data_IF_728779656124
#
_entry.id   IF_728779656124
#
_cell.length_a   1.000
_cell.length_b   1.000
_cell.length_c   1.000
_cell.angle_alpha   90.00
_cell.angle_beta   90.00
_cell.angle_gamma   90.00
#
_symmetry.space_group_name_H-M   'P 1'
#
loop_
_entity.id
_entity.type
_entity.pdbx_description
1 polymer ?
#
# COMPACT_ATOMS: atom_id res chain seq x y z
N UNK A 1 -5.22 -8.72 9.35
CA UNK A 1 -5.13 -9.41 10.68
C UNK A 1 -3.40 -8.71 10.96
N UNK A 2 -3.11 -7.80 11.90
CA UNK A 2 -1.91 -7.28 12.18
C UNK A 2 -0.92 -8.51 13.21
N UNK A 3 -0.38 -9.42 12.41
CA UNK A 3 -0.36 -10.79 13.40
C UNK A 3 0.45 -10.19 14.26
N UNK A 4 0.77 -11.21 15.35
CA UNK A 4 1.03 -11.12 16.63
C UNK A 4 2.71 -12.00 16.02
N UNK A 5 4.10 -10.07 16.42
CA UNK A 5 4.69 -10.35 16.22
C UNK A 5 6.01 -11.42 16.96
N UNK A 6 5.98 -12.84 16.66
CA UNK A 6 6.60 -13.83 17.01
C UNK A 6 7.93 -14.03 16.43
N UNK A 7 7.74 -13.91 14.76
CA UNK A 7 8.89 -13.57 14.28
C UNK A 7 8.36 -13.07 12.64
N UNK A 8 8.34 -12.33 12.41
CA UNK A 8 8.56 -11.56 10.91
C UNK A 8 9.67 -12.10 10.11
N UNK A 9 9.43 -12.40 8.85
CA UNK A 9 10.24 -12.72 7.86
C UNK A 9 11.45 -12.09 8.00
N UNK A 10 12.45 -12.16 8.33
CA UNK A 10 14.09 -11.81 8.16
C UNK A 10 14.09 -10.46 9.61
N UNK A 11 12.94 -10.46 10.41
CA UNK A 11 12.75 -9.20 11.29
C UNK A 11 12.45 -7.93 10.97
N UNK A 12 11.54 -7.84 9.70
CA UNK A 12 11.18 -6.84 9.09
C UNK A 12 9.79 -6.49 9.90
N UNK A 13 9.58 -4.70 9.32
CA UNK A 13 8.88 -4.25 10.53
C UNK A 13 8.02 -4.14 9.25
N UNK A 14 7.36 -5.32 9.25
CA UNK A 14 5.62 -4.69 8.57
C UNK A 14 4.46 -5.19 8.59
N UNK A 15 3.40 -4.30 8.23
CA UNK A 15 1.71 -4.36 8.61
C UNK A 15 1.61 -5.38 6.89
N UNK A 16 0.17 -6.09 7.03
CA UNK A 16 -0.50 -6.15 6.05
C UNK A 16 -2.45 -5.82 6.74
N UNK A 17 -2.91 -4.97 5.46
CA UNK A 17 -4.13 -4.79 5.72
C UNK A 17 -4.80 -4.57 4.45
N UNK A 18 -6.18 -5.23 4.70
CA UNK A 18 -6.98 -5.44 3.19
C UNK A 18 -7.37 -3.99 3.63
N UNK A 19 -8.30 -3.80 1.98
CA UNK A 19 -9.12 -2.49 2.09
C UNK A 19 -10.49 -2.56 2.30
N UNK A 20 -10.59 -3.83 1.72
CA UNK A 20 -12.15 -3.85 2.17
C UNK A 20 -12.01 -5.18 3.28
N UNK A 21 -12.74 -5.26 4.49
CA UNK A 21 -12.42 -6.51 5.60
C UNK A 21 -13.77 -7.01 5.44
N UNK A 22 -14.90 -6.54 5.33
CA UNK A 22 -16.06 -7.04 5.41
C UNK A 22 -16.43 -8.46 4.85
N UNK A 23 -15.39 -9.01 3.62
CA UNK A 23 -15.68 -9.82 3.15
C UNK A 23 -14.42 -10.84 2.80
N UNK A 24 -15.25 -12.25 2.70
CA UNK A 24 -13.84 -12.93 2.41
C UNK A 24 -14.12 -13.76 1.11
N UNK A 25 -14.87 -12.65 0.07
CA UNK A 25 -14.48 -13.00 -1.41
C UNK A 25 -13.13 -12.62 -1.37
N UNK A 26 -12.57 -13.38 -2.50
CA UNK A 26 -10.87 -13.21 -2.96
C UNK A 26 -10.60 -12.91 -4.57
N UNK A 27 -12.33 -12.69 -5.48
CA UNK A 27 -12.28 -11.88 -6.55
C UNK A 27 -12.67 -10.20 -6.59
N UNK A 28 -11.31 -9.99 -6.86
CA UNK A 28 -11.23 -8.15 -6.66
C UNK A 28 -12.42 -7.93 -7.23
N UNK A 29 -12.72 -8.92 -8.52
CA UNK A 29 -13.87 -7.88 -9.63
C UNK A 29 -15.13 -7.66 -9.03
N UNK A 30 -15.59 -8.50 -7.88
CA UNK A 30 -16.70 -8.57 -7.09
C UNK A 30 -16.84 -7.65 -5.73
N UNK A 31 -15.54 -7.41 -5.30
CA UNK A 31 -15.76 -6.58 -4.29
C UNK A 31 -15.58 -4.48 -4.68
N UNK A 32 -15.98 -3.96 -4.32
CA UNK A 32 -16.23 -2.90 -4.24
C UNK A 32 -16.23 -2.18 -3.02
N UNK A 33 -14.73 -1.55 -3.08
CA UNK A 33 -14.59 -0.29 -2.12
C UNK A 33 -15.50 0.98 -1.20
N UNK A 34 -15.82 1.07 -0.80
CA UNK A 34 -17.24 1.72 -0.19
C UNK A 34 -15.53 3.46 0.93
N UNK A 35 -16.74 4.48 0.69
CA UNK A 35 -15.81 5.05 1.42
C UNK A 35 -15.52 5.10 2.78
N UNK A 36 -16.06 4.18 3.68
CA UNK A 36 -15.97 4.19 4.80
C UNK A 36 -14.72 3.17 5.12
N UNK A 37 -14.79 2.30 4.01
CA UNK A 37 -13.20 1.38 3.87
C UNK A 37 -12.16 2.49 3.82
N UNK A 38 -12.15 3.34 2.59
CA UNK A 38 -11.09 4.20 2.76
C UNK A 38 -10.49 5.09 3.78
N UNK A 39 -12.06 5.49 4.66
CA UNK A 39 -12.01 6.21 5.58
C UNK A 39 -10.90 5.60 6.78
N UNK A 40 -10.98 4.31 6.87
CA UNK A 40 -10.87 3.50 8.15
C UNK A 40 -9.09 2.74 7.25
N UNK A 41 -8.75 2.85 6.07
CA UNK A 41 -7.24 2.27 5.93
C UNK A 41 -6.75 4.21 6.22
N UNK A 42 -7.54 4.96 6.09
CA UNK A 42 -6.59 6.00 6.46
C UNK A 42 -6.39 6.61 7.67
N UNK A 43 -7.49 6.49 8.67
CA UNK A 43 -7.30 6.35 10.32
C UNK A 43 -5.85 5.43 10.75
N UNK A 44 -6.11 4.01 9.93
CA UNK A 44 -4.47 3.29 10.50
C UNK A 44 -3.70 3.80 10.21
N UNK A 45 -3.43 4.08 8.92
CA UNK A 45 -1.83 4.66 8.31
C UNK A 45 -1.79 6.32 9.63
N UNK A 46 -2.84 6.49 9.86
CA UNK A 46 -2.22 7.70 10.79
C UNK A 46 -1.98 7.49 12.33
N UNK A 47 -2.50 6.59 11.89
CA UNK A 47 -2.44 5.87 14.01
C UNK A 47 -1.15 4.87 13.73
N UNK A 48 -0.80 4.29 12.97
CA UNK A 48 0.52 3.46 12.64
C UNK A 48 1.73 4.04 12.19
N UNK A 49 1.16 5.62 11.76
CA UNK A 49 2.26 6.10 10.45
C UNK A 49 3.69 5.63 9.98
N UNK A 50 3.25 4.72 9.58
CA UNK A 50 4.48 3.51 8.77
C UNK A 50 5.14 4.81 7.73
N UNK A 51 6.31 4.17 7.89
CA UNK A 51 7.39 4.73 6.53
C UNK A 51 6.94 4.76 5.52
N UNK A 52 6.31 3.70 5.05
CA UNK A 52 6.14 3.53 3.62
C UNK A 52 4.74 3.29 3.24
N UNK A 53 3.72 2.94 2.83
CA UNK A 53 2.20 2.32 2.58
C UNK A 53 2.29 2.59 1.58
N UNK A 54 2.00 0.56 0.81
CA UNK A 54 1.96 0.25 -0.28
C UNK A 54 0.73 -0.39 -1.09
N UNK A 55 -0.01 0.65 -2.29
CA UNK A 55 -1.18 0.25 -2.54
C UNK A 55 -1.16 -0.90 -3.82
N UNK A 56 -1.73 -2.48 -2.96
CA UNK A 56 -1.15 -3.57 -3.80
C UNK A 56 -2.00 -3.89 -4.74
N UNK A 57 -2.73 -2.67 -5.52
CA UNK A 57 -3.45 -3.52 -6.90
C UNK A 57 -3.93 -1.62 -7.54
N UNK A 58 -4.81 -1.86 -8.88
CA UNK A 58 -5.42 -0.45 -9.31
C UNK A 58 -6.26 -0.33 -8.98
N UNK A 59 -7.31 -1.55 -8.10
CA UNK A 59 -8.59 -1.42 -7.76
C UNK A 59 -8.53 -0.15 -6.21
N UNK A 60 -7.40 -0.93 -5.66
CA UNK A 60 -7.31 -0.10 -4.12
C UNK A 60 -6.40 1.33 -4.32
N UNK A 61 -5.28 1.14 -5.17
CA UNK A 61 -4.72 2.76 -5.53
C UNK A 61 -6.22 3.99 -5.63
N UNK A 62 -6.93 3.20 -6.83
CA UNK A 62 -7.98 3.83 -7.77
C UNK A 62 -8.78 4.67 -6.42
N UNK A 63 -9.43 3.40 -5.51
CA UNK A 63 -10.35 3.83 -4.54
C UNK A 63 -9.62 4.76 -3.58
N UNK A 64 -9.06 4.93 -3.06
CA UNK A 64 -7.80 5.64 -2.14
C UNK A 64 -7.26 7.00 -2.53
N UNK A 65 -6.97 6.77 -3.50
CA UNK A 65 -6.13 7.73 -4.20
C UNK A 65 -7.64 8.86 -4.76
N UNK A 66 -8.97 8.53 -5.46
CA UNK A 66 -9.97 9.10 -5.38
C UNK A 66 -10.80 9.28 -4.33
N UNK A 67 -10.88 8.84 -2.88
CA UNK A 67 -10.93 9.13 -2.02
C UNK A 67 -10.11 10.76 -1.27
N UNK A 68 -9.42 10.39 -1.54
CA UNK A 68 -8.10 11.73 -1.21
C UNK A 68 -8.73 12.88 -2.52
N UNK A 69 -9.27 12.62 -3.24
CA UNK A 69 -9.30 14.09 -4.04
C UNK A 69 -8.01 14.23 -5.04
N UNK A 70 -7.21 12.90 -4.89
CA UNK A 70 -5.96 12.95 -6.31
C UNK A 70 -6.22 12.15 -7.60
N UNK A 71 -5.20 12.81 -8.29
CA UNK A 71 -4.90 12.22 -9.35
C UNK A 71 -5.05 10.82 -9.56
N UNK A 72 -5.80 10.03 -10.28
CA UNK A 72 -6.04 8.67 -10.83
C UNK A 72 -4.39 8.23 -11.00
N UNK A 73 -3.79 7.29 -10.79
CA UNK A 73 -2.41 6.70 -11.18
C UNK A 73 -2.79 5.41 -11.85
N UNK A 74 -1.50 4.90 -12.50
CA UNK A 74 -2.06 3.76 -12.99
C UNK A 74 -1.40 2.31 -11.89
N UNK A 75 -1.19 1.40 -12.68
CA UNK A 75 -1.30 -0.54 -11.64
C UNK A 75 0.62 0.38 -11.76
N UNK A 76 1.08 -0.13 -10.53
CA UNK A 76 2.71 -0.74 -11.17
C UNK A 76 3.42 1.02 -11.13
N UNK A 77 2.85 2.37 -10.65
CA UNK A 77 3.04 3.30 -10.65
C UNK A 77 4.64 3.84 -10.26
N UNK A 78 4.86 2.75 -9.11
CA UNK A 78 5.97 3.22 -8.05
C UNK A 78 5.47 4.24 -6.81
N UNK A 79 6.68 5.21 -6.90
CA UNK A 79 6.27 6.17 -5.77
C UNK A 79 5.28 7.28 -6.04
N UNK A 80 3.93 7.78 -4.95
CA UNK A 80 3.27 8.42 -5.22
C UNK A 80 3.29 10.09 -4.61
N UNK A 81 4.41 10.29 -3.29
CA UNK A 81 4.32 10.63 -2.26
C UNK A 81 3.57 10.90 -1.04
N UNK A 82 3.96 11.61 -0.67
CA UNK A 82 3.57 12.01 0.69
C UNK A 82 1.82 12.78 0.85
N UNK A 83 1.00 11.86 0.85
CA UNK A 83 -0.51 12.29 0.26
C UNK A 83 -1.59 12.66 0.94
N UNK A 84 -1.06 12.30 2.59
CA UNK A 84 -2.46 12.34 3.59
C UNK A 84 -1.69 13.73 4.45
N UNK A 85 -2.33 14.92 4.54
CA UNK A 85 -1.58 16.18 5.46
C UNK A 85 -1.40 15.53 6.76
N UNK A 86 -0.30 15.78 7.75
CA UNK A 86 0.64 16.12 8.57
C UNK A 86 0.91 14.57 8.70
N UNK A 87 1.16 13.29 7.77
CA UNK A 87 1.47 12.14 7.57
C UNK A 87 2.65 11.86 7.00
N UNK A 88 3.93 11.61 6.96
CA UNK A 88 5.12 11.38 6.66
C UNK A 88 5.08 10.27 5.86
N UNK A 89 4.02 9.76 5.92
CA UNK A 89 3.82 7.99 4.94
C UNK A 89 3.96 8.12 3.84
N UNK A 90 5.50 7.82 2.87
CA UNK A 90 5.17 7.59 1.42
C UNK A 90 4.78 6.59 1.03
N UNK A 91 4.31 6.76 -0.17
CA UNK A 91 2.83 6.34 -0.66
C UNK A 91 3.53 5.63 -1.93
N UNK A 92 3.16 4.30 -2.55
CA UNK A 92 3.12 3.23 -3.38
C UNK A 92 2.09 3.02 -4.23
N UNK A 93 2.44 3.18 -5.28
CA UNK A 93 1.33 1.44 -6.22
C UNK A 93 1.92 0.50 -6.67
N UNK A 94 1.48 -0.07 -6.22
CA UNK A 94 2.32 -1.45 -7.04
C UNK A 94 1.38 -2.46 -7.66
N UNK A 95 1.74 -3.39 -8.50
CA UNK A 95 0.55 -4.56 -8.80
C UNK A 95 1.02 -5.55 -8.04
N UNK A 96 0.00 -6.40 -8.50
CA UNK A 96 -0.04 -7.95 -7.64
C UNK A 96 1.26 -8.72 -7.96
N UNK A 97 1.81 -9.18 -6.96
CA UNK A 97 3.09 -10.27 -7.56
C UNK A 97 2.58 -11.07 -8.77
N UNK A 98 1.51 -11.61 -9.04
CA UNK A 98 0.69 -12.62 -9.80
C UNK A 98 -0.61 -12.16 -10.41
N UNK A 99 -0.62 -12.82 -11.37
CA UNK A 99 -2.49 -12.67 -12.08
C UNK A 99 -2.45 -11.60 -13.01
N UNK A 100 -1.38 -11.04 -13.57
CA UNK A 100 -1.10 -9.81 -14.58
C UNK A 100 0.04 -10.03 -15.71
N UNK A 101 0.05 -9.33 -16.65
CA UNK A 101 0.90 -9.64 -17.42
C UNK A 101 2.18 -8.69 -17.68
N UNK A 102 2.33 -8.42 -16.08
CA UNK A 102 3.71 -6.93 -16.03
C UNK A 102 4.45 -8.13 -15.58
N UNK A 103 5.98 -8.04 -16.46
CA UNK A 103 7.01 -8.73 -16.50
C UNK A 103 7.68 -8.24 -14.79
N UNK A 104 7.79 -9.87 -14.41
CA UNK A 104 8.62 -9.78 -13.30
C UNK A 104 9.65 -8.65 -12.71
N UNK A 105 10.47 -8.74 -13.80
CA UNK A 105 11.59 -7.65 -13.76
C UNK A 105 10.95 -6.13 -13.12
N UNK A 106 9.45 -5.42 -14.05
CA UNK A 106 8.98 -4.38 -13.72
C UNK A 106 8.51 -4.22 -12.49
N UNK A 107 8.12 -5.31 -11.82
CA UNK A 107 7.40 -5.70 -10.47
C UNK A 107 8.86 -5.32 -9.50
N UNK A 108 9.33 -6.24 -9.32
CA UNK A 108 11.35 -5.94 -8.59
C UNK A 108 11.79 -4.51 -8.69
N UNK A 109 11.67 -4.24 -10.04
CA UNK A 109 12.24 -2.23 -9.84
C UNK A 109 11.88 -1.63 -8.68
N UNK A 110 10.11 -1.58 -8.47
CA UNK A 110 9.11 -1.13 -7.60
C UNK A 110 9.50 -1.78 -6.54
N UNK A 111 9.76 -2.80 -6.02
CA UNK A 111 9.98 -3.04 -4.67
C UNK A 111 11.35 -2.74 -4.48
N UNK A 112 12.43 -2.45 -5.41
CA UNK A 112 13.74 -1.93 -5.15
C UNK A 112 14.02 0.19 -4.27
N UNK A 113 12.79 0.50 -5.46
CA UNK A 113 12.32 1.72 -4.89
C UNK A 113 12.25 1.82 -3.60
N UNK A 114 11.20 1.01 -3.28
CA UNK A 114 10.66 0.75 -2.01
C UNK A 114 11.73 0.91 -1.19
N UNK A 115 12.33 -0.24 -0.93
CA UNK A 115 13.95 -0.78 -0.12
C UNK A 115 14.70 0.58 0.01
N UNK A 116 15.14 0.98 -0.96
CA UNK A 116 15.96 2.28 -1.54
C UNK A 116 15.81 3.51 -0.52
N UNK A 117 14.11 3.86 -0.23
CA UNK A 117 13.26 4.84 0.47
C UNK A 117 13.31 4.59 2.13
N UNK A 118 13.33 3.22 2.18
CA UNK A 118 13.15 2.97 3.50
C UNK A 118 14.51 3.04 4.52
N UNK A 119 15.72 2.48 3.63
CA UNK A 119 17.08 2.76 3.60
C UNK A 119 17.54 4.09 3.90
N UNK A 120 17.41 4.99 2.92
CA UNK A 120 17.56 6.24 3.16
C UNK A 120 16.84 7.21 4.57
N UNK A 121 15.29 6.57 4.73
CA UNK A 121 14.27 7.30 6.06
C UNK A 121 15.25 6.36 6.77
N UNK A 122 16.23 5.61 6.85
CA UNK A 122 16.31 5.14 8.61
C UNK A 122 17.89 5.80 8.68
N UNK A 123 18.59 6.66 7.77
CA UNK A 123 20.14 7.49 7.93
C UNK A 123 19.51 9.05 9.00
N UNK A 124 18.43 9.32 9.03
CA UNK A 124 18.16 10.43 9.46
C UNK A 124 17.21 10.79 10.91
N UNK A 125 17.52 8.96 11.40
CA UNK A 125 17.25 8.99 12.65
C UNK A 125 17.81 8.29 13.47
#
# INVERSE_FOLDING_TARGET
>A
MFGSNVINFYCWDYGITDLVTEFAESDSKRIMPAESDCKRLRNTIQEFKPKVAILLHKKATRADLKYLGKPMMSANHGQIGKIIENCLTMYFSMSFPHGNNIPSREKVKKYIEVKKYSDYATSFL
#
